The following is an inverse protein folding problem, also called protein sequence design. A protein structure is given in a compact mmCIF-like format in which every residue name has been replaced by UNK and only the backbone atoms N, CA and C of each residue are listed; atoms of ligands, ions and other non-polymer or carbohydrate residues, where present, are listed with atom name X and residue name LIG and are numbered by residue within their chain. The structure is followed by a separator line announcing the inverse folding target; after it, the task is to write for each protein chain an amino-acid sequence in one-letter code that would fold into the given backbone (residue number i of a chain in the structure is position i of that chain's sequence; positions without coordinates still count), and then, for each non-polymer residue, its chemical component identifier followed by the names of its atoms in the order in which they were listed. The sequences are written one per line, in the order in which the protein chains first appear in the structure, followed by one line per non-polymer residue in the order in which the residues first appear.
data_IF_225263956447
#
_entry.id   IF_225263956447
#
_cell.length_a   1.000
_cell.length_b   1.000
_cell.length_c   1.000
_cell.angle_alpha   90.00
_cell.angle_beta   90.00
_cell.angle_gamma   90.00
#
_symmetry.space_group_name_H-M   'P 1'
#
loop_
_entity.id
_entity.type
_entity.pdbx_description
1 polymer ?
#
# COMPACT_ATOMS: atom_id res chain seq x y z
N UNK A 1 -0.59 29.15 -54.72
CA UNK A 1 -0.69 28.53 -53.65
C UNK A 1 0.64 27.91 -53.36
N UNK A 2 0.91 28.21 -52.21
CA UNK A 2 2.31 28.14 -51.74
C UNK A 2 2.04 27.02 -50.54
N UNK A 3 2.77 25.73 -50.81
CA UNK A 3 2.69 24.45 -49.76
C UNK A 3 3.67 24.65 -48.60
N UNK A 4 2.77 24.62 -47.53
CA UNK A 4 3.13 24.30 -46.06
C UNK A 4 4.36 22.91 -46.09
N UNK A 5 5.36 23.85 -45.75
CA UNK A 5 6.02 22.35 -45.41
C UNK A 5 6.14 22.07 -43.83
N UNK A 6 6.16 21.12 -43.46
CA UNK A 6 6.11 20.50 -42.09
C UNK A 6 7.52 20.63 -41.23
N UNK A 7 7.78 20.85 -40.43
CA UNK A 7 8.64 20.81 -39.40
C UNK A 7 8.71 20.04 -38.91
N UNK A 8 10.08 18.97 -38.80
CA UNK A 8 10.41 18.15 -38.20
C UNK A 8 10.41 18.52 -36.90
N UNK A 9 9.57 17.88 -36.05
CA UNK A 9 10.59 18.09 -34.38
C UNK A 9 10.83 16.82 -33.60
N UNK A 10 12.31 16.95 -33.73
CA UNK A 10 12.88 15.82 -33.23
C UNK A 10 12.68 15.97 -31.59
N UNK A 11 12.23 14.37 -32.08
CA UNK A 11 11.59 14.10 -30.20
C UNK A 11 12.97 13.72 -29.94
N UNK A 12 13.27 14.20 -28.57
CA UNK A 12 14.31 13.79 -27.67
C UNK A 12 13.72 12.96 -26.54
N UNK A 13 13.95 12.25 -26.20
CA UNK A 13 13.76 10.85 -25.67
C UNK A 13 14.02 11.25 -23.88
N UNK A 14 13.22 11.85 -23.24
CA UNK A 14 13.27 11.90 -21.74
C UNK A 14 13.45 10.32 -21.19
N UNK A 15 14.62 10.24 -20.94
CA UNK A 15 15.05 9.33 -20.38
C UNK A 15 13.99 9.53 -18.51
N UNK A 16 12.60 8.51 -18.52
CA UNK A 16 11.80 8.64 -17.28
C UNK A 16 12.88 8.33 -16.76
N UNK A 17 13.22 8.88 -14.94
CA UNK A 17 13.83 8.77 -14.04
C UNK A 17 12.10 7.78 -12.94
N UNK A 18 12.54 6.45 -13.25
CA UNK A 18 11.84 5.71 -12.17
C UNK A 18 11.37 5.58 -10.94
N UNK A 19 11.17 6.89 -10.32
CA UNK A 19 10.77 7.56 -9.26
C UNK A 19 9.25 6.76 -9.52
N UNK A 20 8.84 5.91 -8.80
CA UNK A 20 7.05 5.86 -8.91
C UNK A 20 6.96 7.45 -7.57
N UNK A 21 6.29 8.33 -7.85
CA UNK A 21 5.63 9.24 -7.12
C UNK A 21 4.61 8.12 -5.91
N UNK A 22 4.94 8.09 -4.86
CA UNK A 22 3.80 7.89 -3.74
C UNK A 22 2.51 8.62 -3.85
N UNK A 23 1.57 7.69 -4.04
CA UNK A 23 0.27 8.92 -3.74
C UNK A 23 -0.53 8.72 -2.62
N UNK A 24 -0.32 9.97 -1.88
CA UNK A 24 -1.04 9.90 -0.81
C UNK A 24 -2.66 10.15 -1.35
N UNK A 25 -2.86 9.06 -0.52
CA UNK A 25 -5.24 9.59 -1.38
C UNK A 25 -5.73 10.05 -0.56
N UNK A 26 -5.30 10.80 0.72
CA UNK A 26 -5.48 11.41 1.83
C UNK A 26 -5.09 12.42 2.57
N UNK A 27 -5.57 13.81 2.41
CA UNK A 27 -5.01 14.97 3.04
C UNK A 27 -4.88 15.13 4.33
N UNK A 28 -5.47 14.01 5.05
CA UNK A 28 -5.43 14.76 6.44
C UNK A 28 -4.51 14.02 7.43
N UNK A 29 -3.72 15.16 7.92
CA UNK A 29 -2.40 14.34 8.55
C UNK A 29 -2.78 12.80 9.55
N UNK A 30 -1.53 12.60 9.34
CA UNK A 30 -1.77 11.04 10.41
C UNK A 30 -1.02 11.72 11.68
N UNK A 31 -2.32 12.11 12.96
CA UNK A 31 -1.13 11.72 14.07
C UNK A 31 -0.58 10.68 14.93
N UNK A 32 0.61 10.15 14.46
CA UNK A 32 0.92 9.12 15.63
C UNK A 32 2.04 8.44 14.74
N UNK A 33 2.75 8.05 15.43
CA UNK A 33 3.30 6.52 15.53
C UNK A 33 2.17 4.84 15.50
N UNK A 34 2.38 4.17 14.65
CA UNK A 34 1.67 2.87 14.89
C UNK A 34 2.66 1.28 15.08
N UNK A 35 1.81 0.53 15.65
CA UNK A 35 2.97 -0.97 15.33
C UNK A 35 2.42 -1.32 13.76
N UNK A 36 3.37 -2.08 13.45
CA UNK A 36 3.32 -2.50 12.09
C UNK A 36 2.78 -3.87 12.03
N UNK A 37 1.55 -4.16 10.89
CA UNK A 37 1.28 -5.83 10.57
C UNK A 37 1.57 -5.70 9.43
N UNK A 38 2.51 -6.51 8.98
CA UNK A 38 3.26 -6.62 7.87
C UNK A 38 2.32 -8.06 7.24
N UNK A 39 1.94 -7.89 5.66
CA UNK A 39 1.39 -8.85 4.70
C UNK A 39 1.67 -8.99 3.23
N UNK A 40 2.05 -10.06 2.73
CA UNK A 40 2.30 -10.01 1.66
C UNK A 40 0.79 -10.75 0.34
N UNK A 41 1.00 -9.49 -0.73
CA UNK A 41 -0.49 -9.88 -1.73
C UNK A 41 0.13 -10.24 -3.23
N UNK A 42 -0.40 -11.05 -3.73
CA UNK A 42 -0.10 -11.22 -5.09
C UNK A 42 -1.78 -11.34 -5.95
N UNK A 43 -1.40 -10.42 -7.17
CA UNK A 43 -2.73 -9.93 -8.11
C UNK A 43 -2.48 -10.61 -9.62
N UNK A 44 -1.36 -10.54 -9.96
CA UNK A 44 -1.24 -11.29 -11.53
C UNK A 44 -1.60 -12.42 -11.83
N UNK A 45 -1.64 -13.37 -10.67
CA UNK A 45 -2.12 -14.35 -11.46
C UNK A 45 -3.00 -15.26 -10.13
N UNK A 46 -4.53 -16.25 -10.28
CA UNK A 46 -5.12 -16.41 -9.25
C UNK A 46 -3.90 -17.45 -8.09
N UNK A 47 -4.66 -18.04 -7.19
CA UNK A 47 -4.29 -18.14 -6.04
C UNK A 47 -4.44 -19.62 -6.41
N UNK A 48 -3.60 -20.57 -6.16
CA UNK A 48 -3.38 -22.02 -6.93
C UNK A 48 -4.60 -22.43 -5.47
N UNK A 49 -4.57 -22.21 -4.17
CA UNK A 49 -5.13 -23.03 -3.39
C UNK A 49 -6.67 -23.07 -3.68
N UNK A 50 -7.55 -23.85 -2.76
CA UNK A 50 -9.04 -24.28 -3.15
C UNK A 50 -9.56 -22.82 -2.19
N UNK A 51 -11.29 -22.35 -2.88
CA UNK A 51 -11.86 -20.93 -2.52
C UNK A 51 -11.37 -21.12 -0.67
N UNK A 52 -12.00 -22.10 0.07
CA UNK A 52 -11.87 -22.45 1.52
C UNK A 52 -10.73 -21.59 2.09
N UNK A 53 -9.47 -22.38 1.38
CA UNK A 53 -8.14 -21.80 1.86
C UNK A 53 -7.63 -20.63 1.55
N UNK A 54 -8.79 -19.68 0.99
CA UNK A 54 -8.42 -18.09 0.36
C UNK A 54 -9.26 -17.93 1.55
N UNK A 55 -10.67 -17.96 1.60
CA UNK A 55 -11.24 -17.60 3.13
C UNK A 55 -10.92 -17.61 4.04
N UNK A 56 -9.76 -18.73 4.77
CA UNK A 56 -9.49 -18.87 5.74
C UNK A 56 -8.07 -17.57 5.93
N UNK A 57 -7.13 -17.80 5.15
CA UNK A 57 -6.29 -17.16 4.90
C UNK A 57 -6.23 -15.31 4.75
N UNK A 58 -7.20 -15.03 4.33
CA UNK A 58 -8.36 -13.50 4.35
C UNK A 58 -8.82 -13.38 6.08
N UNK A 59 -9.29 -14.34 6.63
CA UNK A 59 -9.73 -14.38 8.04
C UNK A 59 -8.44 -14.09 9.33
N UNK A 60 -7.37 -15.13 8.57
CA UNK A 60 -6.72 -15.22 9.66
C UNK A 60 -5.47 -13.43 9.32
N UNK A 61 -5.60 -13.04 7.84
CA UNK A 61 -5.18 -11.80 7.81
C UNK A 61 -6.08 -10.67 8.04
N UNK A 62 -7.16 -10.48 8.42
CA UNK A 62 -7.98 -9.82 9.18
C UNK A 62 -7.80 -10.04 10.74
N UNK A 63 -7.69 -10.48 11.07
CA UNK A 63 -7.16 -11.43 12.84
C UNK A 63 -5.95 -11.17 12.95
N UNK A 64 -4.80 -10.95 12.15
CA UNK A 64 -3.88 -10.28 12.15
C UNK A 64 -3.48 -8.70 12.20
N UNK A 65 -4.28 -8.30 11.69
CA UNK A 65 -4.28 -6.50 11.20
C UNK A 65 -5.17 -5.86 12.41
N UNK A 66 -5.97 -6.66 13.13
CA UNK A 66 -7.17 -5.85 14.00
C UNK A 66 -5.89 -5.71 15.32
N UNK A 67 -5.90 -4.58 15.48
CA UNK A 67 -5.06 -3.77 16.51
C UNK A 67 -5.64 -4.59 17.89
N UNK A 68 -4.26 -4.67 18.66
CA UNK A 68 -4.65 -4.71 20.49
C UNK A 68 -5.09 -3.43 20.82
N UNK A 69 -6.19 -3.19 22.10
CA UNK A 69 -7.10 -2.37 22.02
C UNK A 69 -6.01 -0.90 22.75
N UNK A 70 -5.84 0.07 21.92
CA UNK A 70 -5.17 1.19 22.47
C UNK A 70 -3.92 0.82 22.30
N UNK A 71 -3.55 0.51 20.74
CA UNK A 71 -2.29 0.45 20.07
C UNK A 71 -2.49 0.94 18.87
N UNK A 72 -2.32 2.11 18.84
CA UNK A 72 -2.08 2.52 16.86
C UNK A 72 -1.57 1.60 16.21
N UNK A 73 -2.26 1.16 14.95
CA UNK A 73 -1.77 -0.09 13.93
C UNK A 73 -1.74 0.36 12.44
N UNK A 74 -0.87 0.45 12.10
CA UNK A 74 -0.39 1.20 10.73
C UNK A 74 -0.03 -0.71 9.41
N UNK A 75 -0.88 -0.88 8.55
CA UNK A 75 -0.68 -2.02 7.87
C UNK A 75 0.47 -1.63 6.75
N UNK A 76 1.44 -2.57 6.53
CA UNK A 76 2.22 -2.69 5.64
C UNK A 76 2.36 -3.86 4.93
N UNK A 77 1.72 -3.71 3.95
CA UNK A 77 1.53 -4.73 3.08
C UNK A 77 2.51 -4.90 1.33
N UNK A 78 3.01 -5.53 1.68
CA UNK A 78 3.89 -5.68 -0.29
C UNK A 78 3.13 -5.95 -1.22
N UNK A 79 3.37 -5.60 -2.07
CA UNK A 79 2.64 -6.41 -3.76
C UNK A 79 3.82 -7.16 -3.59
N UNK A 80 3.83 -8.55 -4.22
CA UNK A 80 4.72 -9.57 -4.49
C UNK A 80 5.00 -9.77 -5.52
N UNK A 81 4.13 -9.29 -6.83
CA UNK A 81 4.06 -9.28 -8.09
C UNK A 81 5.66 -8.90 -8.66
N UNK A 82 6.43 -9.73 -9.80
CA UNK A 82 7.48 -9.20 -10.43
C UNK A 82 7.18 -7.39 -10.47
N UNK A 83 5.66 -7.09 -10.99
CA UNK A 83 5.87 -5.72 -11.45
C UNK A 83 4.71 -5.73 -10.69
N UNK A 84 4.80 -4.86 -9.35
CA UNK A 84 3.89 -4.49 -8.08
C UNK A 84 2.76 -3.25 -8.96
N UNK A 85 1.68 -3.54 -8.60
CA UNK A 85 0.47 -2.48 -8.96
C UNK A 85 -0.45 -2.70 -10.14
N UNK A 86 -0.54 -3.90 -10.66
CA UNK A 86 -0.89 -4.47 -11.14
C UNK A 86 -2.60 -5.10 -10.45
N UNK A 87 -2.53 -5.12 -9.39
CA UNK A 87 -3.72 -5.32 -8.72
C UNK A 87 -4.11 -4.50 -7.57
N UNK A 88 -5.18 -4.33 -7.52
CA UNK A 88 -5.33 -3.36 -6.19
C UNK A 88 -5.85 -3.84 -5.12
N UNK A 89 -5.17 -4.39 -4.11
CA UNK A 89 -6.17 -4.17 -2.99
C UNK A 89 -6.78 -3.76 -2.16
N UNK A 90 -6.54 -2.48 -2.33
CA UNK A 90 -6.71 -1.20 -1.68
C UNK A 90 -7.89 -0.74 -1.99
N UNK A 91 -8.87 0.16 -1.82
CA UNK A 91 -10.15 0.21 -2.57
C UNK A 91 -11.30 0.59 -1.39
N UNK A 92 -12.01 1.71 -1.72
CA UNK A 92 -12.98 1.65 -0.77
C UNK A 92 -13.63 0.30 0.00
N UNK A 93 -13.60 -0.65 -0.06
CA UNK A 93 -14.62 -1.64 0.67
C UNK A 93 -13.19 -2.11 1.74
N UNK A 94 -11.72 -2.10 1.02
CA UNK A 94 -10.45 -2.57 2.21
C UNK A 94 -10.64 -1.39 2.70
N UNK A 95 -10.35 -0.15 2.48
CA UNK A 95 -10.25 0.83 3.44
C UNK A 95 -11.34 1.17 4.62
N UNK A 96 -12.58 0.90 4.71
CA UNK A 96 -13.88 0.96 5.12
C UNK A 96 -13.95 0.06 6.53
N UNK A 97 -12.98 -1.21 5.60
CA UNK A 97 -13.46 -2.63 6.56
C UNK A 97 -12.07 -2.16 7.39
N UNK A 98 -10.84 -2.19 7.13
CA UNK A 98 -9.50 -1.89 8.12
C UNK A 98 -9.61 -0.58 9.00
N UNK A 99 -10.53 0.82 8.62
CA UNK A 99 -10.73 1.45 9.14
C UNK A 99 -11.53 1.18 11.04
N UNK A 100 -13.19 0.16 10.09
CA UNK A 100 -13.74 -0.43 11.14
C UNK A 100 -12.96 -1.91 12.13
N UNK A 101 -12.04 -2.10 11.75
CA UNK A 101 -10.94 -2.57 12.33
C UNK A 101 -10.05 -1.76 13.06
N UNK A 102 -10.34 -0.73 13.35
CA UNK A 102 -9.43 0.27 13.95
C UNK A 102 -7.77 0.41 13.91
N UNK A 103 -7.58 0.21 12.29
CA UNK A 103 -6.41 0.36 11.45
C UNK A 103 -6.35 1.88 11.38
N UNK A 104 -4.92 2.05 11.46
CA UNK A 104 -4.73 4.15 11.54
C UNK A 104 -4.58 3.95 10.12
N UNK A 105 -4.19 3.31 9.64
CA UNK A 105 -3.70 3.57 7.71
C UNK A 105 -2.90 2.38 7.48
N UNK A 106 -2.54 2.71 5.96
CA UNK A 106 -1.65 1.61 5.05
C UNK A 106 -0.73 2.62 4.52
N UNK A 107 0.39 1.54 4.30
CA UNK A 107 1.85 1.62 3.26
C UNK A 107 1.46 0.39 2.47
N UNK A 108 2.07 0.52 1.01
CA UNK A 108 1.95 -0.40 0.33
C UNK A 108 3.01 -0.02 -1.21
N UNK A 109 3.43 -1.04 -1.67
CA UNK A 109 4.08 -0.78 -3.17
C UNK A 109 3.38 -1.18 -3.96
N UNK A 110 2.23 -1.58 -3.63
CA UNK A 110 0.74 -1.68 -4.94
C UNK A 110 0.27 -0.40 -4.95
N UNK A 111 -0.71 -1.17 -5.57
CA UNK A 111 -1.89 0.32 -6.18
C UNK A 111 -3.10 0.73 -5.36
N UNK A 112 -3.74 1.70 -5.11
CA UNK A 112 -4.94 1.79 -5.08
C UNK A 112 -6.18 2.25 -5.66
N UNK A 113 -7.15 2.13 -5.72
CA UNK A 113 -8.37 2.33 -6.57
C UNK A 113 -9.64 3.58 -5.77
N UNK A 114 -10.52 3.82 -6.62
CA UNK A 114 -11.90 3.93 -5.82
C UNK A 114 -11.35 5.42 -5.29
N UNK A 115 -10.28 6.38 -5.65
CA UNK A 115 -10.44 7.13 -4.88
C UNK A 115 -11.35 8.09 -4.22
N UNK A 116 -12.86 8.73 -5.20
CA UNK A 116 -13.27 9.52 -4.35
C UNK A 116 -14.16 8.88 -3.36
N UNK A 117 -13.90 7.15 -3.01
CA UNK A 117 -15.05 6.75 -2.29
C UNK A 117 -14.43 5.72 -1.04
N UNK A 118 -13.29 5.94 -0.96
CA UNK A 118 -11.96 5.75 -0.03
C UNK A 118 -12.55 6.00 1.02
N UNK A 119 -12.56 5.29 2.69
CA UNK A 119 -12.87 5.67 3.85
C UNK A 119 -12.29 7.12 4.18
N UNK A 120 -13.05 8.41 4.30
CA UNK A 120 -12.51 9.32 4.46
C UNK A 120 -11.44 9.93 5.55
N UNK A 121 -11.65 9.04 6.83
CA UNK A 121 -10.20 8.69 7.89
C UNK A 121 -9.40 8.13 7.81
N UNK A 122 -9.23 7.00 6.90
CA UNK A 122 -8.05 5.73 6.73
C UNK A 122 -7.17 6.43 5.17
N UNK A 123 -5.94 6.98 6.11
CA UNK A 123 -4.53 7.13 5.20
C UNK A 123 -4.49 5.86 4.25
N UNK A 124 -3.89 6.01 2.99
CA UNK A 124 -3.12 4.97 2.38
C UNK A 124 -2.06 6.12 1.52
N UNK A 125 -1.02 5.43 1.75
CA UNK A 125 0.64 5.36 1.10
C UNK A 125 0.85 4.32 0.13
N UNK A 126 0.47 4.80 -1.19
CA UNK A 126 0.56 3.47 -2.61
C UNK A 126 1.62 3.82 -3.24
N UNK A 127 1.79 2.82 -3.96
CA UNK A 127 2.75 3.39 -5.05
C UNK A 127 2.24 4.12 -6.30
N UNK A 128 0.92 3.10 -6.86
CA UNK A 128 0.33 4.24 -7.97
C UNK A 128 -1.11 3.92 -7.55
N UNK A 129 -1.87 4.48 -8.64
CA UNK A 129 -3.42 4.30 -8.90
C UNK A 129 -3.88 3.27 -9.73
N UNK A 130 -4.66 2.05 -9.61
CA UNK A 130 -4.65 1.25 -10.62
C UNK A 130 -6.20 0.89 -10.48
N UNK A 131 -7.03 0.59 -11.46
CA UNK A 131 -8.49 0.45 -11.73
C UNK A 131 -8.98 -0.75 -11.49
N UNK A 132 -7.82 -1.55 -11.25
CA UNK A 132 -8.22 -3.24 -11.47
C UNK A 132 -7.85 -3.82 -10.11
N UNK A 133 -8.86 -4.72 -9.66
CA UNK A 133 -8.89 -5.64 -8.44
C UNK A 133 -7.50 -6.73 -8.77
N UNK A 134 -8.20 -7.17 -10.15
CA UNK A 134 -7.68 -8.31 -10.55
C UNK A 134 -8.11 -9.70 -10.20
N UNK A 135 -6.63 -10.60 -9.78
CA UNK A 135 -6.78 -11.85 -8.67
C UNK A 135 -5.97 -11.65 -7.32
N UNK A 136 -6.36 -9.85 -6.65
CA UNK A 136 -5.62 -9.83 -5.84
C UNK A 136 -6.08 -11.17 -4.46
N UNK A 137 -5.11 -11.70 -3.99
CA UNK A 137 -5.60 -12.50 -2.59
C UNK A 137 -3.71 -12.35 -1.69
N UNK A 138 -4.16 -12.52 -0.41
CA UNK A 138 -3.51 -12.69 0.58
C UNK A 138 -2.43 -14.19 0.07
N UNK A 139 -1.08 -13.42 0.44
CA UNK A 139 0.02 -14.62 0.00
C UNK A 139 0.51 -14.76 1.61
N UNK A 140 0.73 -14.06 2.29
CA UNK A 140 1.66 -14.34 3.19
C UNK A 140 0.62 -13.05 5.01
N UNK A 141 0.95 -13.36 5.80
CA UNK A 141 0.88 -12.72 7.02
C UNK A 141 1.69 -12.90 8.01
N UNK A 142 2.46 -11.45 8.63
CA UNK A 142 3.52 -11.22 9.68
C UNK A 142 4.44 -11.70 9.30
N UNK A 143 5.27 -12.02 7.87
CA UNK A 143 6.67 -12.18 7.84
C UNK A 143 6.94 -10.74 7.25
N UNK A 144 8.63 -10.45 7.02
CA UNK A 144 9.06 -9.38 7.19
C UNK A 144 8.67 -9.11 4.98
N UNK A 145 8.42 -7.77 5.43
CA UNK A 145 7.88 -7.04 4.05
C UNK A 145 9.08 -5.85 3.60
N UNK A 146 9.50 -5.58 2.48
CA UNK A 146 10.36 -4.69 1.99
C UNK A 146 8.74 -3.43 0.74
N UNK A 147 8.81 -2.50 1.37
CA UNK A 147 8.06 -0.96 1.05
C UNK A 147 8.67 0.02 0.54
N UNK A 148 8.99 0.32 -0.49
CA UNK A 148 9.22 1.29 -1.13
C UNK A 148 11.15 1.50 -0.33
N UNK A 149 11.96 0.24 0.00
CA UNK A 149 13.23 0.05 0.28
C UNK A 149 13.04 0.00 1.97
N UNK A 150 11.47 0.32 2.16
CA UNK A 150 11.25 0.50 3.91
C UNK A 150 11.72 -1.47 4.24
N UNK A 151 12.49 -1.97 4.60
CA UNK A 151 12.09 -3.33 5.55
C UNK A 151 11.82 -2.97 6.90
N UNK A 152 10.65 -3.77 7.09
CA UNK A 152 9.41 -3.84 7.82
C UNK A 152 9.22 -5.39 8.52
N UNK A 153 9.42 -5.05 9.86
CA UNK A 153 9.01 -6.76 10.65
C UNK A 153 7.88 -6.28 11.27
N UNK A 154 6.89 -7.55 11.83
CA UNK A 154 6.10 -7.36 12.90
C UNK A 154 6.43 -5.89 14.18
N UNK A 155 5.28 -6.02 14.49
CA UNK A 155 5.68 -4.69 15.80
C UNK A 155 6.60 -3.69 15.10
N UNK A 156 7.25 -3.49 14.26
CA UNK A 156 8.36 -2.10 14.41
C UNK A 156 7.57 -0.94 14.22
N UNK A 157 7.49 0.17 15.34
CA UNK A 157 7.03 1.54 15.00
C UNK A 157 7.09 2.08 13.21
N UNK A 158 6.42 2.09 13.24
CA UNK A 158 5.97 2.93 11.90
C UNK A 158 6.19 4.59 11.98
N UNK A 159 6.28 5.76 11.38
CA UNK A 159 5.83 6.81 10.89
C UNK A 159 5.43 7.11 9.98
N UNK A 160 4.24 7.76 9.16
CA UNK A 160 4.01 7.67 8.05
C UNK A 160 3.45 9.16 7.69
N UNK A 161 3.57 10.01 6.31
CA UNK A 161 3.09 11.30 6.06
C UNK A 161 2.71 11.16 4.38
N UNK A 162 2.41 12.56 4.01
CA UNK A 162 2.65 12.26 2.73
C UNK A 162 3.66 12.18 1.90
N UNK A 163 4.96 12.81 3.12
CA UNK A 163 6.53 12.49 2.31
C UNK A 163 6.90 11.37 2.14
N UNK A 164 6.79 10.42 3.03
CA UNK A 164 6.73 8.69 3.06
C UNK A 164 6.96 8.45 4.25
N UNK A 165 7.89 7.10 4.72
CA UNK A 165 7.68 6.60 6.06
C UNK A 165 9.12 6.08 6.43
N UNK A 166 9.31 6.24 7.94
CA UNK A 166 10.64 5.64 8.23
C UNK A 166 9.88 4.67 9.50
N UNK A 167 10.60 3.75 9.43
CA UNK A 167 10.77 2.82 10.74
C UNK A 167 11.54 3.39 11.93
N UNK A 168 11.06 3.81 13.24
CA UNK A 168 11.77 4.28 13.81
C UNK A 168 12.36 3.09 15.16
N UNK A 169 13.73 2.78 15.44
CA UNK A 169 14.40 2.49 16.28
C UNK A 169 14.15 2.01 17.67
N UNK A 170 13.68 1.19 18.29
CA UNK A 170 13.19 1.10 19.32
C UNK A 170 13.96 1.91 20.64
N UNK A 171 15.27 1.98 20.75
CA UNK A 171 15.95 2.73 21.58
C UNK A 171 15.68 4.29 20.87
N UNK A 172 15.35 4.70 20.38
CA UNK A 172 15.11 6.54 20.13
C UNK A 172 13.61 6.48 20.61
N UNK A 173 12.89 5.83 20.85
CA UNK A 173 11.64 6.09 22.04
C UNK A 173 11.64 6.87 22.78
N UNK A 174 12.96 6.51 23.69
CA UNK A 174 12.84 7.93 24.97
C UNK A 174 13.17 8.84 24.53
N UNK A 175 13.84 9.38 23.32
CA UNK A 175 14.55 10.44 23.35
C UNK A 175 13.09 11.36 22.05
N UNK A 176 11.98 10.54 22.27
CA UNK A 176 11.16 11.45 21.51
C UNK A 176 9.71 11.97 22.47
#
# INVERSE_FOLDING_TARGET
LPSARGRDMGGRGARGSTWGSAVAAHERRPRGGGCARAAGTRAAQPSPGPPEALRQTRVDYYRHVAPAAGVPTVVVMQDLDERPGIGSFWGEVNSAVHEGLGVSGVLTNGSVRDLGDLSPSFPILAASIGPSHAFVHIHDVGTPVEVFGLRVVHDDLIHADRHGAVCIPPHLLEAL
#
